data_IF_379423978484
#
_entry.id   IF_379423978484
#
_cell.length_a   1.000
_cell.length_b   1.000
_cell.length_c   1.000
_cell.angle_alpha   90.00
_cell.angle_beta   90.00
_cell.angle_gamma   90.00
#
_symmetry.space_group_name_H-M   'P 1'
#
loop_
_entity.id
_entity.type
_entity.pdbx_description
1 polymer ?
#
# COMPACT_ATOMS: atom_id res chain seq x y z
N UNK A 1 -26.01 -3.36 -5.23
CA UNK A 1 -24.66 -3.89 -5.87
C UNK A 1 -23.58 -4.10 -5.22
N UNK A 2 -23.77 -5.51 -5.10
CA UNK A 2 -22.54 -6.55 -3.80
C UNK A 2 -21.50 -6.44 -4.34
N UNK A 3 -20.15 -5.82 -4.34
CA UNK A 3 -18.75 -6.24 -4.82
C UNK A 3 -18.36 -7.09 -3.75
N UNK A 4 -17.97 -8.80 -4.74
CA UNK A 4 -17.38 -9.89 -4.11
C UNK A 4 -16.19 -9.05 -3.74
N UNK A 5 -15.40 -8.50 -2.96
CA UNK A 5 -13.84 -8.44 -2.34
C UNK A 5 -13.18 -9.88 -2.55
N UNK A 6 -12.17 -10.25 -2.68
CA UNK A 6 -11.17 -11.03 -2.75
C UNK A 6 -10.12 -10.49 -1.72
N UNK A 7 -10.45 -10.83 -0.49
CA UNK A 7 -9.22 -10.78 0.35
C UNK A 7 -8.00 -10.75 0.42
N UNK A 8 -7.46 -12.16 -0.11
CA UNK A 8 -6.32 -13.11 -0.81
C UNK A 8 -5.62 -11.98 -1.45
N UNK A 9 -6.37 -11.61 -2.87
CA UNK A 9 -5.65 -10.68 -4.04
C UNK A 9 -5.66 -9.39 -2.77
N UNK A 10 -6.43 -8.72 -2.12
CA UNK A 10 -5.84 -7.45 -1.86
C UNK A 10 -4.80 -7.65 -0.73
N UNK A 11 -4.71 -8.54 0.42
CA UNK A 11 -3.42 -8.39 0.89
C UNK A 11 -2.14 -8.76 0.10
N UNK A 12 -2.41 -9.63 -0.99
CA UNK A 12 -1.19 -9.67 -1.90
C UNK A 12 -0.55 -8.61 -2.24
N UNK A 13 -1.88 -7.68 -2.72
CA UNK A 13 -1.59 -6.17 -3.60
C UNK A 13 -0.57 -5.37 -2.54
N UNK A 14 -1.03 -5.49 -1.13
CA UNK A 14 -0.33 -4.57 -0.34
C UNK A 14 0.98 -4.92 -0.25
N UNK A 15 1.12 -6.06 0.00
CA UNK A 15 2.53 -6.92 0.27
C UNK A 15 3.89 -6.43 -1.21
N UNK A 16 3.04 -6.01 -2.65
CA UNK A 16 3.76 -5.91 -3.95
C UNK A 16 3.56 -4.38 -3.78
N UNK A 17 3.31 -4.11 -2.90
CA UNK A 17 3.24 -2.12 -2.95
C UNK A 17 4.69 -1.77 -2.16
N UNK A 18 4.39 -1.85 -0.74
CA UNK A 18 5.19 -2.43 0.06
C UNK A 18 6.88 -2.77 -0.60
N UNK A 19 6.43 -3.96 -0.90
CA UNK A 19 8.20 -4.27 -1.73
C UNK A 19 8.65 -3.43 -2.53
N UNK A 20 7.65 -3.02 -3.55
CA UNK A 20 8.31 -1.72 -4.54
C UNK A 20 8.52 -0.50 -4.13
N UNK A 21 8.28 0.08 -2.98
CA UNK A 21 8.21 1.32 -2.07
C UNK A 21 9.85 0.66 -1.72
N UNK A 22 9.98 0.01 -1.07
CA UNK A 22 11.61 -0.44 -0.57
C UNK A 22 12.60 -0.43 -1.34
N UNK A 23 11.92 -0.74 -2.67
CA UNK A 23 13.16 -1.25 -3.85
C UNK A 23 13.62 -0.02 -4.24
N UNK A 24 12.39 0.80 -4.46
CA UNK A 24 12.70 2.54 -4.88
C UNK A 24 13.63 3.11 -3.62
N UNK A 25 13.20 3.35 -2.18
CA UNK A 25 14.09 3.66 -1.10
C UNK A 25 15.63 3.18 -1.53
N UNK A 26 15.89 1.73 -2.10
CA UNK A 26 17.18 1.56 -1.92
C UNK A 26 17.45 2.01 -3.16
N UNK A 27 16.72 2.14 -4.44
CA UNK A 27 17.73 2.86 -5.15
C UNK A 27 17.88 3.95 -5.67
N UNK A 28 16.69 5.28 -5.05
CA UNK A 28 17.23 6.84 -5.01
C UNK A 28 18.10 7.19 -4.27
N UNK A 29 18.88 6.36 -3.61
CA UNK A 29 20.45 6.86 -3.04
C UNK A 29 21.31 6.96 -3.99
N UNK A 30 21.82 7.33 -5.23
CA UNK A 30 22.38 7.29 -6.37
C UNK A 30 23.62 7.67 -5.79
N UNK A 31 24.95 7.34 -6.03
CA UNK A 31 26.15 8.10 -5.76
C UNK A 31 26.08 9.43 -6.64
N UNK A 32 26.45 10.56 -5.92
CA UNK A 32 26.24 12.09 -6.50
C UNK A 32 27.30 11.60 -8.15
N UNK A 33 26.88 11.47 -8.89
CA UNK A 33 27.40 11.89 -10.60
C UNK A 33 28.73 12.62 -10.76
N UNK A 34 29.76 12.45 -10.76
CA UNK A 34 31.15 12.69 -10.94
C UNK A 34 30.97 13.33 -12.39
N UNK A 35 29.89 14.82 -12.58
CA UNK A 35 30.06 15.34 -13.69
C UNK A 35 30.76 16.84 -13.40
N UNK A 36 31.60 17.06 -14.21
CA UNK A 36 32.32 18.23 -14.54
C UNK A 36 31.45 19.59 -14.96
N UNK A 37 31.67 20.56 -15.41
CA UNK A 37 31.04 21.77 -15.62
C UNK A 37 29.72 21.97 -16.47
N UNK A 38 29.49 20.60 -16.91
CA UNK A 38 27.90 20.25 -17.24
C UNK A 38 26.80 19.38 -16.29
N UNK A 39 27.39 19.69 -15.26
CA UNK A 39 26.40 19.14 -14.16
C UNK A 39 25.13 19.65 -13.49
N UNK A 40 25.17 20.95 -13.65
CA UNK A 40 24.32 21.96 -12.72
C UNK A 40 22.86 21.41 -13.41
N UNK A 41 22.35 21.18 -14.52
CA UNK A 41 21.41 21.01 -15.39
C UNK A 41 20.73 19.43 -14.81
N UNK A 42 21.62 18.72 -15.21
CA UNK A 42 21.91 16.68 -14.97
C UNK A 42 21.45 17.23 -13.49
N UNK A 43 22.42 17.25 -12.61
CA UNK A 43 21.97 16.94 -11.21
C UNK A 43 20.66 17.81 -10.77
N UNK A 44 20.28 18.57 -10.99
CA UNK A 44 18.98 19.59 -10.89
C UNK A 44 17.88 18.28 -11.53
N UNK A 45 17.97 18.04 -12.87
CA UNK A 45 17.11 17.20 -13.44
C UNK A 45 16.76 15.42 -12.54
N UNK A 46 18.02 14.85 -11.90
CA UNK A 46 17.83 13.62 -11.27
C UNK A 46 17.70 13.80 -9.72
N UNK A 47 17.64 15.21 -9.54
CA UNK A 47 17.39 15.59 -7.68
C UNK A 47 15.55 15.93 -7.92
N UNK A 48 15.53 16.41 -9.06
CA UNK A 48 13.95 16.66 -9.41
C UNK A 48 13.44 15.21 -9.41
N UNK A 49 13.83 14.12 -10.34
CA UNK A 49 13.54 12.50 -10.58
C UNK A 49 13.60 11.90 -9.19
N UNK A 50 14.59 11.98 -8.42
CA UNK A 50 14.36 11.42 -7.32
C UNK A 50 13.54 11.58 -6.22
N UNK A 51 13.24 13.13 -6.29
CA UNK A 51 12.40 13.64 -5.53
C UNK A 51 10.55 13.13 -5.78
N UNK A 52 10.71 12.65 -7.27
CA UNK A 52 9.53 12.44 -7.66
C UNK A 52 9.52 10.69 -7.72
N UNK A 53 10.79 9.76 -7.36
CA UNK A 53 10.54 8.58 -7.13
C UNK A 53 10.26 7.80 -5.71
N UNK A 54 10.64 9.09 -4.41
CA UNK A 54 10.12 9.21 -3.24
C UNK A 54 9.17 9.66 -3.06
N UNK A 55 8.14 10.10 -4.08
CA UNK A 55 6.80 11.03 -3.87
C UNK A 55 6.11 9.71 -3.88
N UNK A 56 6.43 8.60 -4.98
CA UNK A 56 6.09 7.42 -5.99
C UNK A 56 5.98 5.96 -4.51
N UNK A 57 6.81 5.89 -3.99
CA UNK A 57 7.11 5.18 -2.61
C UNK A 57 6.41 5.63 -1.86
N UNK A 58 6.13 6.89 -0.71
CA UNK A 58 5.19 7.47 -0.40
C UNK A 58 3.91 7.28 -0.19
N UNK A 59 3.63 7.06 -1.74
CA UNK A 59 2.22 7.15 -1.83
C UNK A 59 2.05 5.20 -1.91
N UNK A 60 2.56 4.57 -2.48
CA UNK A 60 2.52 3.25 -2.81
C UNK A 60 2.08 2.56 -1.23
N UNK A 61 3.10 3.48 -0.25
CA UNK A 61 3.23 2.82 1.30
C UNK A 61 1.49 3.21 1.89
N UNK A 62 1.53 4.32 1.61
CA UNK A 62 0.22 5.09 2.28
C UNK A 62 -1.42 4.12 1.41
N UNK A 63 -1.21 3.61 0.36
CA UNK A 63 -1.72 2.95 -0.56
C UNK A 63 -1.96 1.69 0.58
N UNK A 64 -0.98 0.94 0.32
CA UNK A 64 -0.91 -0.58 1.44
C UNK A 64 -1.83 -0.43 2.53
N UNK A 65 -1.13 0.64 3.62
CA UNK A 65 -1.72 0.91 5.13
C UNK A 65 -3.33 1.14 5.05
N UNK A 66 -3.82 1.95 3.92
CA UNK A 66 -5.32 2.12 3.76
C UNK A 66 -5.79 0.65 3.09
N UNK A 67 -4.76 -0.21 2.42
CA UNK A 67 -5.73 -1.73 2.22
C UNK A 67 -5.64 -2.28 3.22
N UNK A 68 -4.83 -2.35 4.22
CA UNK A 68 -4.47 -3.24 5.53
C UNK A 68 -5.32 -2.95 6.33
N UNK A 69 -5.59 -1.40 6.28
CA UNK A 69 -6.56 -0.83 7.29
C UNK A 69 -8.61 -1.35 7.04
N UNK A 70 -8.48 -1.00 5.59
CA UNK A 70 -10.15 -1.71 4.90
C UNK A 70 -10.00 -3.23 4.93
N UNK A 71 -8.94 -4.13 5.17
CA UNK A 71 -9.14 -5.75 5.35
C UNK A 71 -9.13 -5.62 6.74
N UNK A 72 -8.57 -4.99 8.16
CA UNK A 72 -8.61 -5.18 9.29
C UNK A 72 -10.26 -4.73 9.36
N UNK A 73 -11.10 -3.99 9.05
CA UNK A 73 -12.40 -3.46 9.09
C UNK A 73 -13.13 -4.23 8.96
N UNK A 74 -13.05 -5.15 7.33
CA UNK A 74 -13.53 -5.91 7.00
C UNK A 74 -14.47 -6.85 7.57
N UNK A 75 -12.75 -7.55 8.30
CA UNK A 75 -12.92 -8.87 9.05
C UNK A 75 -13.52 -8.23 10.86
N UNK A 76 -13.93 -7.76 10.90
CA UNK A 76 -14.27 -6.82 12.33
C UNK A 76 -15.93 -7.17 11.87
N UNK A 77 -16.24 -6.22 10.89
CA UNK A 77 -17.57 -6.25 10.27
C UNK A 77 -18.38 -7.44 9.87
N UNK A 78 -17.21 -8.56 9.10
CA UNK A 78 -18.12 -10.27 9.30
C UNK A 78 -18.09 -10.40 10.34
N UNK A 79 -17.19 -10.35 11.37
CA UNK A 79 -17.07 -11.37 12.56
C UNK A 79 -18.16 -10.89 13.27
N UNK A 80 -18.56 -9.87 13.19
CA UNK A 80 -20.19 -9.03 13.81
C UNK A 80 -21.33 -9.36 13.50
N UNK A 81 -21.24 -9.73 11.52
CA UNK A 81 -22.56 -10.05 11.23
C UNK A 81 -22.55 -11.88 11.56
N UNK A 82 -21.22 -12.74 11.61
CA UNK A 82 -21.50 -13.84 11.56
C UNK A 82 -21.82 -13.85 13.27
N UNK A 83 -21.38 -13.23 14.02
CA UNK A 83 -22.08 -13.49 15.94
C UNK A 83 -23.44 -13.22 15.78
N UNK A 84 -23.66 -12.07 15.19
CA UNK A 84 -25.43 -11.52 15.11
C UNK A 84 -26.39 -13.00 14.35
N UNK A 85 -25.88 -13.11 13.14
CA UNK A 85 -26.33 -14.35 12.48
C UNK A 85 -26.76 -15.42 13.63
N UNK A 86 -25.39 -16.12 14.85
CA UNK A 86 -25.56 -17.16 15.65
C UNK A 86 -26.57 -17.04 16.55
N UNK A 87 -26.70 -15.60 17.16
CA UNK A 87 -27.79 -15.18 18.31
C UNK A 87 -28.65 -15.57 17.70
N UNK A 88 -29.31 -14.91 16.42
CA UNK A 88 -30.75 -15.09 16.12
C UNK A 88 -31.14 -16.66 15.95
N UNK A 89 -29.67 -17.52 15.32
CA UNK A 89 -30.15 -18.95 15.00
C UNK A 89 -30.65 -19.73 16.08
N UNK A 90 -29.48 -18.97 17.62
CA UNK A 90 -30.06 -19.93 18.58
C UNK A 90 -31.18 -19.58 19.42
N UNK A 91 -31.80 -18.22 19.01
CA UNK A 91 -32.86 -17.85 19.39
C UNK A 91 -33.94 -18.49 18.29
N UNK A 92 -34.05 -18.61 17.47
CA UNK A 92 -35.11 -19.46 16.70
C UNK A 92 -34.94 -20.75 17.14
N UNK A 93 -34.32 -21.75 17.77
CA UNK A 93 -34.34 -23.03 18.10
C UNK A 93 -34.87 -23.34 19.71
N UNK A 94 -35.50 -22.38 20.02
CA UNK A 94 -36.20 -22.15 21.23
C UNK A 94 -37.63 -21.76 21.11
#
# INVERSE_FOLDING_TARGET
>A
MTFALDHDHLARTARVLLRHDLALRAEATPEAPDTGGSSATTAVGLEALAGRVRRVGDDAHALADALDGFLAEAARADGRVGLALDLLGAGALR
#
